data_IF_511596170103
#
_entry.id   IF_511596170103
#
_cell.length_a   1.000
_cell.length_b   1.000
_cell.length_c   1.000
_cell.angle_alpha   90.00
_cell.angle_beta   90.00
_cell.angle_gamma   90.00
#
_symmetry.space_group_name_H-M   'P 1'
#
loop_
_entity.id
_entity.type
_entity.pdbx_description
1 polymer ?
#
# COMPACT_ATOMS: atom_id res chain seq x y z
N UNK A 1 24.39 6.30 4.55
CA UNK A 1 23.43 5.47 5.51
C UNK A 1 22.76 4.67 4.51
N UNK A 2 22.91 3.17 4.11
CA UNK A 2 22.25 2.50 3.33
C UNK A 2 20.59 2.83 3.53
N UNK A 3 19.96 3.18 2.93
CA UNK A 3 18.40 3.02 3.37
C UNK A 3 17.62 1.53 2.93
N UNK A 4 17.22 1.32 4.07
CA UNK A 4 16.07 0.14 4.01
C UNK A 4 15.28 0.02 2.62
N UNK A 5 15.93 -0.77 1.68
CA UNK A 5 14.80 -0.92 0.38
C UNK A 5 14.11 -1.83 0.55
N UNK A 6 13.12 -2.31 0.80
CA UNK A 6 12.45 -3.64 -0.03
C UNK A 6 11.25 -3.58 0.21
N UNK A 7 10.16 -3.18 -0.91
CA UNK A 7 8.50 -3.19 -0.45
C UNK A 7 7.93 -3.18 -1.76
N UNK A 8 7.03 -4.41 -1.87
CA UNK A 8 6.21 -4.13 -2.90
C UNK A 8 4.25 -4.25 -2.10
N UNK A 9 3.73 -3.03 -2.64
CA UNK A 9 2.36 -2.85 -1.75
C UNK A 9 1.27 -2.36 -3.12
N UNK A 10 0.57 -3.84 -3.44
CA UNK A 10 -0.48 -3.76 -4.59
C UNK A 10 -2.25 -3.27 -3.53
N UNK A 11 -2.89 -2.48 -4.57
CA UNK A 11 -4.32 -2.40 -4.08
C UNK A 11 -4.85 -2.62 -5.62
N UNK A 12 -5.98 -3.51 -5.60
CA UNK A 12 -6.79 -3.54 -6.66
C UNK A 12 -7.97 -3.52 -6.04
N UNK A 13 -8.65 -2.52 -6.65
CA UNK A 13 -10.19 -2.34 -6.90
C UNK A 13 -10.76 -2.93 -8.17
N UNK A 14 -11.76 -3.94 -7.86
CA UNK A 14 -12.67 -4.54 -8.78
C UNK A 14 -13.72 -5.23 -8.56
N UNK A 15 -14.95 -4.68 -9.11
CA UNK A 15 -15.89 -5.93 -9.19
C UNK A 15 -16.63 -5.83 -7.75
N UNK A 16 -16.30 -3.90 -7.03
CA UNK A 16 -17.06 -3.87 -5.59
C UNK A 16 -16.10 -4.19 -4.57
N UNK A 17 -15.41 -5.05 -4.76
CA UNK A 17 -14.17 -5.58 -3.93
C UNK A 17 -12.92 -4.71 -3.86
N UNK A 18 -12.13 -5.06 -2.55
CA UNK A 18 -10.92 -4.00 -2.59
C UNK A 18 -9.65 -5.52 -2.01
N UNK A 19 -8.94 -5.28 -3.22
CA UNK A 19 -7.43 -6.27 -2.42
C UNK A 19 -6.41 -5.72 -2.17
N UNK A 20 -5.59 -5.42 -0.84
CA UNK A 20 -4.39 -4.70 -0.78
C UNK A 20 -3.50 -5.80 0.01
N UNK A 21 -2.23 -5.77 -1.68
CA UNK A 21 -1.55 -7.13 -0.93
C UNK A 21 -0.49 -6.38 -0.58
N UNK A 22 0.61 -7.17 0.11
CA UNK A 22 2.17 -6.65 -0.11
C UNK A 22 3.37 -8.02 0.49
N UNK A 23 4.67 -8.01 -0.06
CA UNK A 23 5.26 -8.68 -0.17
C UNK A 23 5.67 -8.96 1.79
N UNK A 24 6.88 -9.83 2.32
CA UNK A 24 7.56 -9.62 3.15
C UNK A 24 8.89 -9.41 3.29
N UNK A 25 9.36 -9.17 2.57
CA UNK A 25 11.15 -8.97 2.37
C UNK A 25 11.36 -7.30 3.01
N UNK A 26 12.23 -7.63 4.10
CA UNK A 26 12.88 -6.29 4.35
C UNK A 26 14.62 -6.22 4.28
N UNK A 27 15.13 -5.58 3.67
CA UNK A 27 16.55 -5.63 3.40
C UNK A 27 17.17 -4.69 3.48
N UNK A 28 18.45 -4.59 3.90
CA UNK A 28 19.42 -3.62 4.19
C UNK A 28 20.54 -3.46 2.99
N UNK A 29 20.71 -2.79 2.08
CA UNK A 29 21.53 -2.74 0.86
C UNK A 29 21.31 -4.29 0.16
N UNK A 30 21.91 -5.33 0.30
CA UNK A 30 22.43 -6.74 -0.50
C UNK A 30 21.83 -7.68 0.45
N UNK A 31 20.98 -7.06 1.82
CA UNK A 31 21.22 -8.17 2.62
C UNK A 31 19.65 -8.64 3.43
N UNK A 32 19.01 -9.67 3.08
CA UNK A 32 17.50 -9.89 3.88
C UNK A 32 17.82 -9.73 5.33
N UNK A 33 17.17 -8.66 5.84
CA UNK A 33 16.89 -8.43 7.12
C UNK A 33 15.77 -9.56 7.50
N UNK A 34 14.84 -9.74 7.17
CA UNK A 34 13.44 -9.98 7.07
C UNK A 34 12.62 -10.62 6.17
N UNK A 35 12.16 -11.88 6.07
CA UNK A 35 11.72 -12.33 4.99
C UNK A 35 9.66 -11.89 5.36
N UNK A 36 8.97 -11.40 6.27
CA UNK A 36 8.15 -11.80 6.89
C UNK A 36 7.45 -11.22 7.92
N UNK A 37 7.85 -9.50 7.26
CA UNK A 37 7.14 -8.59 7.72
C UNK A 37 5.74 -8.74 6.60
N UNK A 38 5.04 -7.95 8.25
CA UNK A 38 3.81 -7.72 7.72
C UNK A 38 3.85 -6.05 7.23
N UNK A 39 3.29 -5.72 5.74
CA UNK A 39 3.29 -3.99 5.05
C UNK A 39 1.98 -3.60 5.10
N UNK A 40 0.58 -4.28 5.59
CA UNK A 40 -0.75 -4.15 5.24
C UNK A 40 -1.62 -4.29 6.12
N UNK A 41 -2.41 -3.79 6.58
CA UNK A 41 -3.09 -3.29 8.01
C UNK A 41 -4.47 -3.03 7.46
N UNK A 42 -5.56 -3.57 8.86
CA UNK A 42 -7.05 -3.32 8.94
C UNK A 42 -6.88 -1.96 10.14
N UNK A 43 -7.40 -0.82 9.81
CA UNK A 43 -7.38 0.45 10.13
C UNK A 43 -9.60 0.90 10.29
N UNK A 44 -9.82 1.51 11.11
CA UNK A 44 -11.23 2.24 11.56
C UNK A 44 -12.21 0.88 11.32
N UNK A 45 -12.30 -0.42 12.15
CA UNK A 45 -12.91 -1.45 12.47
C UNK A 45 -12.91 -2.40 11.16
N UNK A 46 -11.94 -2.32 10.71
CA UNK A 46 -11.57 -3.02 9.54
C UNK A 46 -11.87 -3.07 8.50
N UNK A 47 -12.87 -1.59 8.06
CA UNK A 47 -13.51 -1.02 6.93
C UNK A 47 -12.55 -0.17 6.06
N UNK A 48 -10.80 0.21 6.42
CA UNK A 48 -10.16 0.60 5.60
C UNK A 48 -8.82 -0.45 5.40
N UNK A 49 -8.10 -0.83 4.73
CA UNK A 49 -6.81 -1.14 4.28
C UNK A 49 -5.81 -0.03 3.83
N UNK A 50 -4.41 -0.38 4.98
CA UNK A 50 -3.67 0.34 4.69
C UNK A 50 -2.65 -0.68 4.35
N UNK A 51 -1.16 -0.02 3.28
CA UNK A 51 0.09 -0.30 2.77
C UNK A 51 1.20 0.44 2.99
N UNK A 52 2.06 -0.04 3.72
CA UNK A 52 2.92 1.10 3.26
C UNK A 52 4.52 0.51 3.17
N UNK A 53 5.20 1.57 2.00
CA UNK A 53 6.49 1.33 1.46
C UNK A 53 7.57 2.54 2.00
N UNK A 54 8.30 2.35 3.08
CA UNK A 54 9.51 2.90 3.44
C UNK A 54 10.21 2.25 4.39
N UNK A 55 10.78 2.78 5.59
CA UNK A 55 11.37 2.51 6.86
C UNK A 55 9.90 1.86 7.87
N UNK A 56 10.27 0.87 8.14
CA UNK A 56 9.54 0.29 9.24
C UNK A 56 9.18 1.27 10.20
N UNK A 57 10.04 1.74 11.02
CA UNK A 57 9.84 2.69 12.14
C UNK A 57 8.89 3.66 11.79
N UNK A 58 9.21 4.39 10.41
CA UNK A 58 8.21 5.64 9.87
C UNK A 58 6.56 4.89 9.90
N UNK A 59 6.22 3.46 9.38
CA UNK A 59 5.35 3.06 9.12
C UNK A 59 4.23 3.43 9.97
N UNK A 60 4.88 3.13 11.59
CA UNK A 60 3.65 2.76 12.49
C UNK A 60 3.13 4.57 12.70
N UNK A 61 4.32 5.21 12.52
CA UNK A 61 3.66 6.62 12.85
C UNK A 61 2.86 7.03 11.81
N UNK A 62 2.63 6.74 10.39
CA UNK A 62 2.27 7.40 9.37
C UNK A 62 0.53 6.40 9.47
N UNK A 63 0.75 4.83 10.28
CA UNK A 63 -0.90 4.69 10.24
C UNK A 63 -1.31 4.81 11.51
N UNK A 64 -1.16 5.44 12.58
CA UNK A 64 -1.38 6.29 13.71
C UNK A 64 -2.34 7.70 13.75
N UNK A 65 -1.61 8.33 12.31
CA UNK A 65 -1.85 9.44 11.96
C UNK A 65 -3.34 9.12 10.85
N UNK A 66 -2.55 8.50 10.50
CA UNK A 66 -3.85 7.99 9.62
C UNK A 66 -5.15 7.83 10.22
N UNK A 67 -4.95 6.39 11.44
CA UNK A 67 -6.57 6.40 12.09
C UNK A 67 -6.46 7.05 12.60
N UNK A 68 -5.89 8.42 13.45
CA UNK A 68 -6.31 9.35 14.28
C UNK A 68 -7.47 10.63 12.99
N UNK A 69 -6.68 10.51 11.79
CA UNK A 69 -7.79 11.25 10.84
C UNK A 69 -8.70 10.61 10.16
N UNK A 70 -9.08 8.98 10.11
CA UNK A 70 -9.82 8.42 10.09
C UNK A 70 -10.99 8.49 11.28
N UNK A 71 -10.41 8.84 12.47
CA UNK A 71 -11.31 8.81 13.50
C UNK A 71 -12.57 10.41 13.92
N UNK A 72 -11.14 11.54 12.97
CA UNK A 72 -11.72 12.87 12.91
C UNK A 72 -12.58 13.13 12.04
N UNK A 73 -12.44 12.21 10.91
CA UNK A 73 -13.22 12.25 9.49
C UNK A 73 -14.41 11.37 9.55
N UNK A 74 -14.49 10.74 10.77
CA UNK A 74 -15.96 9.84 10.80
C UNK A 74 -15.95 8.51 9.44
N UNK A 75 -14.46 8.01 9.05
CA UNK A 75 -14.26 7.14 8.41
C UNK A 75 -14.09 7.43 6.68
N UNK A 76 -14.21 9.12 6.21
CA UNK A 76 -14.19 9.73 5.34
C UNK A 76 -12.47 9.37 4.75
N UNK A 77 -12.38 8.76 4.13
CA UNK A 77 -10.98 8.17 3.30
C UNK A 77 -10.60 9.45 2.66
N UNK A 78 -11.31 10.25 2.20
CA UNK A 78 -10.58 10.96 1.43
C UNK A 78 -9.96 12.41 2.02
N UNK A 79 -10.91 12.29 3.19
CA UNK A 79 -11.06 13.56 3.90
C UNK A 79 -9.31 13.49 4.68
N UNK A 80 -9.19 12.29 4.82
CA UNK A 80 -8.33 11.79 6.28
C UNK A 80 -7.10 11.96 5.36
N UNK A 81 -6.90 11.31 3.99
CA UNK A 81 -5.98 11.15 3.13
C UNK A 81 -5.02 12.70 3.11
N UNK A 82 -6.27 13.60 2.81
CA UNK A 82 -5.46 15.03 2.75
C UNK A 82 -5.40 15.82 3.66
N UNK A 83 -5.98 15.30 4.74
CA UNK A 83 -5.35 15.77 6.62
C UNK A 83 -3.90 15.13 6.42
N UNK A 84 -3.65 13.82 6.44
CA UNK A 84 -2.61 13.84 6.22
C UNK A 84 -1.34 14.15 5.54
N UNK A 85 -1.59 13.89 4.38
CA UNK A 85 -0.93 14.86 3.07
C UNK A 85 -0.42 16.40 4.07
N UNK A 86 -1.28 16.80 4.30
CA UNK A 86 -1.07 18.38 5.20
C UNK A 86 0.21 18.14 6.04
N UNK A 87 -0.36 17.31 6.61
CA UNK A 87 0.24 17.35 8.36
C UNK A 87 1.94 16.44 8.03
N UNK A 88 2.04 15.45 6.91
CA UNK A 88 3.36 15.09 6.27
C UNK A 88 4.15 16.57 5.78
N UNK A 89 3.51 16.84 5.02
CA UNK A 89 4.34 17.92 4.41
C UNK A 89 4.71 19.34 5.46
N UNK A 90 4.01 19.67 6.42
CA UNK A 90 4.16 20.29 7.30
C UNK A 90 4.84 20.22 8.57
N UNK A 91 4.36 18.81 9.21
CA UNK A 91 5.34 18.36 10.49
C UNK A 91 6.64 18.04 9.82
N UNK A 92 7.66 18.80 11.39
CA UNK A 92 9.18 18.86 10.80
C UNK A 92 9.00 17.14 11.14
N UNK A 93 8.57 16.39 12.11
CA UNK A 93 9.21 15.07 12.10
C UNK A 93 8.46 13.82 11.04
N UNK A 94 7.63 14.52 10.15
CA UNK A 94 7.50 13.80 9.54
C UNK A 94 7.64 14.05 7.97
N UNK A 95 7.85 15.03 7.48
CA UNK A 95 8.37 15.71 6.74
C UNK A 95 9.90 15.01 5.83
N UNK A 96 10.73 14.19 6.87
CA UNK A 96 11.95 13.58 6.63
C UNK A 96 11.45 12.14 6.32
N UNK A 97 10.23 11.86 6.40
CA UNK A 97 10.31 10.29 6.00
C UNK A 97 9.75 10.43 3.83
N UNK A 98 10.71 9.68 4.01
CA UNK A 98 10.51 8.99 2.55
C UNK A 98 9.86 7.95 2.47
N UNK A 99 8.25 7.55 1.93
CA UNK A 99 8.00 6.91 2.28
C UNK A 99 6.40 7.08 1.41
N UNK A 100 5.83 5.96 1.31
CA UNK A 100 4.28 6.13 0.05
C UNK A 100 3.29 5.23 1.31
N UNK A 101 2.09 5.54 1.20
CA UNK A 101 0.64 5.13 1.80
C UNK A 101 -0.01 4.96 0.88
N UNK A 102 -0.49 3.52 0.45
CA UNK A 102 -1.76 3.35 0.15
C UNK A 102 -2.92 2.80 0.71
N UNK A 103 -4.00 3.70 0.50
CA UNK A 103 -5.18 3.55 1.60
C UNK A 103 -6.20 3.39 0.62
N UNK A 104 -7.31 2.55 1.15
CA UNK A 104 -8.33 1.96 0.14
C UNK A 104 -9.72 1.39 1.27
N UNK A 105 -10.53 1.90 0.92
CA UNK A 105 -12.00 1.53 1.41
C UNK A 105 -13.13 0.80 0.02
N UNK A 106 -14.38 0.37 0.33
CA UNK A 106 -14.94 -0.20 -0.90
C UNK A 106 -15.11 0.52 -2.06
N UNK A 107 -14.68 1.85 -1.79
CA UNK A 107 -15.17 2.83 -2.93
C UNK A 107 -14.09 3.56 -3.75
N UNK A 108 -12.98 3.55 -2.33
CA UNK A 108 -12.39 4.74 -2.73
C UNK A 108 -10.78 3.63 -2.56
N UNK A 109 -9.38 4.37 -3.61
CA UNK A 109 -8.38 3.93 -3.15
C UNK A 109 -7.36 4.96 -3.09
N UNK A 110 -6.31 5.40 -2.84
CA UNK A 110 -5.62 6.07 -2.50
C UNK A 110 -4.06 6.11 -2.48
N UNK A 111 -3.91 7.03 -3.08
CA UNK A 111 -1.89 6.89 -2.96
C UNK A 111 -1.95 8.53 -1.73
N UNK A 112 -0.89 8.30 -1.02
CA UNK A 112 -0.53 9.49 -0.32
C UNK A 112 1.37 9.50 -0.17
N UNK A 113 1.72 10.67 -0.39
CA UNK A 113 3.41 10.55 -0.66
C UNK A 113 3.70 11.63 0.42
N UNK A 114 4.77 11.89 0.75
CA UNK A 114 5.51 12.23 1.83
C UNK A 114 5.70 13.93 1.48
N UNK A 115 5.43 14.25 -0.11
CA UNK A 115 5.68 15.52 -0.65
C UNK A 115 4.16 16.18 -1.00
N UNK A 116 2.87 15.48 -0.46
CA UNK A 116 1.68 16.14 0.04
C UNK A 116 0.79 15.50 -1.11
N UNK A 117 1.33 14.68 -2.04
CA UNK A 117 0.49 14.03 -3.10
C UNK A 117 -0.88 13.44 -2.37
N UNK A 118 -2.02 13.23 -2.94
CA UNK A 118 -3.07 12.49 -2.47
C UNK A 118 -3.91 12.17 -4.64
N UNK A 119 -3.31 10.71 -4.55
CA UNK A 119 -3.47 9.99 -6.15
C UNK A 119 -4.89 9.24 -6.09
N UNK A 120 -5.56 9.46 -7.05
CA UNK A 120 -6.80 8.12 -7.11
C UNK A 120 -6.07 7.63 -8.25
N UNK A 121 -6.40 6.33 -8.75
CA UNK A 121 -5.49 5.59 -9.50
C UNK A 121 -7.29 5.95 -11.16
N UNK A 122 -6.56 6.35 -11.67
CA UNK A 122 -7.71 5.79 -13.44
C UNK A 122 -8.27 4.20 -13.46
N UNK A 123 -7.60 2.91 -12.99
CA UNK A 123 -7.69 1.85 -13.43
C UNK A 123 -8.10 0.84 -12.15
N UNK A 124 -8.19 1.41 -10.64
CA UNK A 124 -8.59 1.44 -9.75
C UNK A 124 -7.53 -0.15 -9.41
N UNK A 125 -6.11 0.44 -9.79
CA UNK A 125 -4.65 -0.39 -9.22
C UNK A 125 -3.70 0.88 -8.77
N UNK A 126 -3.33 0.61 -8.03
CA UNK A 126 -2.16 1.31 -7.19
C UNK A 126 -1.13 0.22 -6.90
N UNK A 127 0.02 0.28 -7.17
CA UNK A 127 1.32 -0.41 -6.71
C UNK A 127 2.32 0.77 -6.61
N UNK A 128 3.40 -0.05 -5.55
CA UNK A 128 4.30 1.09 -4.54
C UNK A 128 5.83 0.34 -4.15
N UNK A 129 6.55 0.71 -3.81
CA UNK A 129 7.97 0.13 -3.72
C UNK A 129 8.81 0.15 -4.74
N UNK A 130 9.95 -0.74 -4.17
CA UNK A 130 10.66 -1.86 -5.77
C UNK A 130 10.10 -2.51 -6.46
N UNK A 131 9.34 -3.56 -6.26
CA UNK A 131 8.39 -3.85 -7.12
C UNK A 131 7.19 -3.23 -7.65
N UNK A 132 6.82 -2.50 -7.63
CA UNK A 132 5.79 -1.61 -7.66
C UNK A 132 5.57 -1.60 -9.03
N UNK A 133 6.04 -1.31 -9.90
CA UNK A 133 6.28 -1.12 -11.27
C UNK A 133 6.09 -2.35 -11.90
N UNK A 134 6.28 -3.63 -11.49
CA UNK A 134 6.33 -4.43 -11.84
C UNK A 134 4.70 -5.75 -11.50
N UNK A 135 4.45 -5.34 -10.13
CA UNK A 135 3.36 -5.34 -9.51
C UNK A 135 1.93 -4.82 -10.49
N UNK A 136 2.61 -3.56 -10.83
CA UNK A 136 0.87 -2.70 -11.68
C UNK A 136 1.00 -3.40 -12.95
N UNK A 137 2.12 -3.66 -13.44
CA UNK A 137 1.60 -4.12 -14.99
C UNK A 137 1.33 -5.32 -14.92
N UNK A 138 1.88 -6.29 -13.95
CA UNK A 138 0.93 -7.62 -14.05
C UNK A 138 -0.73 -7.29 -14.00
N UNK A 139 -0.81 -6.70 -12.77
CA UNK A 139 -2.54 -6.58 -12.06
C UNK A 139 -2.72 -6.22 -13.37
N UNK A 140 -2.56 -5.11 -14.12
CA UNK A 140 -3.74 -4.47 -14.80
C UNK A 140 -3.59 -4.86 -16.24
N UNK A 141 -2.42 -5.83 -16.51
CA UNK A 141 -2.84 -7.10 -17.34
C UNK A 141 -3.32 -7.88 -17.22
N UNK A 142 -3.42 -8.55 -16.23
CA UNK A 142 -4.92 -9.60 -15.64
C UNK A 142 -5.90 -8.88 -15.54
N UNK A 143 -6.03 -7.81 -15.21
CA UNK A 143 -7.25 -7.17 -15.41
C UNK A 143 -8.10 -6.48 -16.44
N UNK A 144 -7.27 -6.05 -17.61
CA UNK A 144 -7.77 -5.87 -18.51
C UNK A 144 -8.18 -7.09 -19.65
N UNK A 145 -7.70 -8.74 -19.12
CA UNK A 145 -7.68 -9.78 -19.82
C UNK A 145 -8.10 -10.78 -19.26
N UNK A 146 -8.49 -10.83 -18.22
CA UNK A 146 -9.06 -11.84 -17.04
C UNK A 146 -10.07 -11.37 -16.44
N UNK A 147 -11.04 -12.69 -15.83
CA UNK A 147 -12.16 -12.04 -15.20
C UNK A 147 -11.79 -12.50 -13.56
N UNK A 148 -10.34 -12.65 -13.18
CA UNK A 148 -10.00 -13.01 -11.61
C UNK A 148 -10.48 -12.08 -10.88
N UNK A 149 -10.94 -12.45 -9.82
CA UNK A 149 -11.21 -11.44 -8.32
C UNK A 149 -10.27 -10.65 -8.10
N UNK A 150 -10.34 -9.27 -7.67
CA UNK A 150 -9.45 -8.26 -6.66
C UNK A 150 -8.48 -9.24 -6.23
N UNK A 151 -8.53 -9.91 -5.17
CA UNK A 151 -7.76 -10.64 -4.62
C UNK A 151 -7.10 -11.27 -5.79
N UNK A 152 -7.24 -12.19 -6.51
CA UNK A 152 -5.89 -13.13 -7.35
C UNK A 152 -5.59 -12.15 -8.30
N UNK A 153 -5.71 -10.88 -8.36
CA UNK A 153 -4.90 -10.37 -9.20
C UNK A 153 -4.01 -9.58 -8.56
N UNK A 154 -4.29 -9.37 -7.39
CA UNK A 154 -3.42 -9.03 -6.77
C UNK A 154 -2.14 -9.65 -6.09
N UNK A 155 -2.56 -11.42 -5.80
CA UNK A 155 -1.84 -12.22 -5.74
C UNK A 155 -1.05 -12.53 -6.48
N UNK A 156 -1.32 -12.69 -7.68
CA UNK A 156 -0.69 -13.10 -9.24
C UNK A 156 0.91 -12.30 -9.49
N UNK A 157 0.00 -10.76 -9.31
CA UNK A 157 0.80 -9.14 -9.75
C UNK A 157 1.90 -9.43 -8.63
N UNK A 158 2.03 -9.99 -7.27
CA UNK A 158 2.85 -9.90 -6.05
C UNK A 158 3.98 -11.14 -6.27
N UNK A 159 2.98 -12.13 -7.48
CA UNK A 159 4.12 -13.77 -7.51
C UNK A 159 5.14 -12.76 -8.66
N UNK A 160 4.35 -12.14 -9.77
CA UNK A 160 5.67 -11.81 -11.02
C UNK A 160 5.83 -10.64 -10.29
N UNK A 161 5.91 -9.83 -9.42
CA UNK A 161 6.66 -8.61 -8.41
C UNK A 161 8.33 -9.40 -8.11
N UNK A 162 7.68 -10.49 -7.25
CA UNK A 162 8.53 -11.13 -6.50
C UNK A 162 9.53 -12.12 -7.11
N UNK A 163 9.36 -12.31 -8.68
CA UNK A 163 9.97 -13.71 -9.52
C UNK A 163 11.30 -12.08 -10.54
N UNK A 164 10.63 -11.10 -10.02
CA UNK A 164 11.53 -10.08 -11.22
C UNK A 164 12.58 -9.32 -10.17
N UNK A 165 11.88 -8.64 -9.04
CA UNK A 165 12.16 -7.94 -8.00
C UNK A 165 12.92 -8.10 -7.29
N UNK A 166 14.00 -8.12 -6.99
CA UNK A 166 15.09 -8.95 -5.86
C UNK A 166 15.04 -8.21 -4.83
N UNK A 167 14.33 -7.15 -4.51
CA UNK A 167 13.90 -6.66 -3.23
C UNK A 167 12.22 -6.44 -2.85
N UNK A 168 11.73 -7.71 -3.03
CA UNK A 168 10.36 -8.71 -2.92
C UNK A 168 10.81 -9.95 -2.83
N UNK A 169 9.49 -10.18 -2.15
CA UNK A 169 9.90 -12.42 -1.82
C UNK A 169 8.29 -12.68 -2.12
N UNK A 170 8.52 -14.10 -1.60
CA UNK A 170 6.75 -14.62 -1.91
C UNK A 170 5.83 -14.65 -1.30
N UNK A 171 6.49 -14.39 0.11
CA UNK A 171 6.01 -13.94 1.48
C UNK A 171 5.10 -13.20 1.37
N UNK A 172 3.62 -13.47 1.40
CA UNK A 172 2.44 -12.32 0.85
C UNK A 172 1.54 -12.52 1.87
N UNK A 173 1.34 -10.95 2.63
CA UNK A 173 -0.10 -10.85 3.21
C UNK A 173 -0.94 -10.43 2.20
N UNK A 174 -2.24 -10.58 2.02
CA UNK A 174 -3.44 -9.78 1.37
C UNK A 174 -4.60 -9.82 1.63
N UNK A 175 -5.02 -8.59 2.30
CA UNK A 175 -6.05 -7.93 3.13
C UNK A 175 -7.55 -7.95 1.83
N UNK A 176 -8.70 -8.03 2.37
CA UNK A 176 -9.63 -7.96 1.21
C UNK A 176 -11.20 -7.59 1.72
N UNK A 177 -11.66 -6.71 1.27
CA UNK A 177 -13.44 -5.74 1.61
C UNK A 177 -13.61 -6.29 0.31
N UNK A 178 -15.15 -6.67 1.41
CA UNK A 178 -16.06 -7.24 0.19
C UNK A 178 -17.44 -6.37 0.51
N UNK A 179 -18.37 -6.29 -0.32
CA UNK A 179 -19.57 -5.71 0.28
C UNK A 179 -20.29 -6.42 0.98
N UNK A 180 -20.69 -6.15 1.70
CA UNK A 180 -21.92 -6.52 2.54
C UNK A 180 -23.48 -7.48 1.44
#
# INVERSE_FOLDING_TARGET
MEQAHATTIICVHRNGSVALGGDGQVSLGNTVMKGNARKVRRLHQDKVLAGFAGGTADAFTLFERFEAALDKFQGNLTRAAVELAKDWRSDRALRRLEAMLVVADLQTALLISGTGDVIEPEAGIIAIGSGGPYAQAAARALAENTDLSARDVAEKALEIAGDICIYTNHNRTIEVLNPA
#
